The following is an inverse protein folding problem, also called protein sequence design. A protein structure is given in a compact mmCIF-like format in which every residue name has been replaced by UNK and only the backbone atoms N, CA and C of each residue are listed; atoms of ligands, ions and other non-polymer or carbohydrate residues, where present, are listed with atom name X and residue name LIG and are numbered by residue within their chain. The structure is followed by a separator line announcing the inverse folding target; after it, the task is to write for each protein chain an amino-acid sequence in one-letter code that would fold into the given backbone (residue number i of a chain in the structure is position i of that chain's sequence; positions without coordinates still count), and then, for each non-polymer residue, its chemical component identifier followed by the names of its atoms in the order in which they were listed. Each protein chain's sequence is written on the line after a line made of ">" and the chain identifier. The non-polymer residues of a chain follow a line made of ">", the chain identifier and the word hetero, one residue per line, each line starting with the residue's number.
data_IF_337066249573
#
_entry.id   IF_337066249573
#
_cell.length_a   1.000
_cell.length_b   1.000
_cell.length_c   1.000
_cell.angle_alpha   90.00
_cell.angle_beta   90.00
_cell.angle_gamma   90.00
#
_symmetry.space_group_name_H-M   'P 1'
#
loop_
_entity.id
_entity.type
_entity.pdbx_description
1 polymer ?
#
# COMPACT_ATOMS: atom_id res chain seq x y z
N UNK A 1 -8.12 -9.24 14.53
CA UNK A 1 -7.19 -10.42 15.58
C UNK A 1 -6.62 -11.97 14.62
N UNK A 2 -7.67 -12.41 13.72
CA UNK A 2 -7.58 -13.61 12.89
C UNK A 2 -6.39 -13.74 11.89
N UNK A 3 -6.52 -12.42 11.05
CA UNK A 3 -5.57 -12.20 9.90
C UNK A 3 -4.31 -12.25 10.31
N UNK A 4 -3.37 -11.56 11.31
CA UNK A 4 -2.33 -11.34 12.28
C UNK A 4 -1.73 -12.46 12.90
N UNK A 5 -3.14 -13.33 13.27
CA UNK A 5 -2.20 -14.77 13.77
C UNK A 5 -2.24 -16.01 13.25
N UNK A 6 -3.15 -15.80 11.95
CA UNK A 6 -2.69 -16.75 10.61
C UNK A 6 -1.40 -16.31 9.95
N UNK A 7 -1.07 -14.83 9.87
CA UNK A 7 0.25 -14.70 9.27
C UNK A 7 1.46 -14.99 9.77
N UNK A 8 1.02 -14.81 11.74
CA UNK A 8 2.33 -14.95 12.08
C UNK A 8 2.23 -16.44 12.28
N UNK A 9 1.87 -17.15 12.29
CA UNK A 9 1.75 -18.60 12.57
C UNK A 9 2.21 -19.25 11.02
N UNK A 10 1.65 -18.85 9.95
CA UNK A 10 2.49 -19.02 8.57
C UNK A 10 4.05 -18.66 8.37
N UNK A 11 4.39 -17.44 8.97
CA UNK A 11 5.60 -17.23 8.68
C UNK A 11 6.82 -18.05 9.70
N UNK A 12 6.22 -18.46 11.12
CA UNK A 12 6.67 -19.17 11.95
C UNK A 12 6.94 -20.56 11.24
N UNK A 13 5.86 -21.04 10.46
CA UNK A 13 6.01 -22.84 9.87
C UNK A 13 6.76 -22.75 8.71
N UNK A 14 6.94 -21.71 7.72
CA UNK A 14 7.30 -21.62 6.74
C UNK A 14 8.82 -21.52 6.63
N UNK A 15 9.14 -20.75 7.82
CA UNK A 15 10.86 -20.87 8.43
C UNK A 15 11.54 -21.92 9.14
N UNK A 16 10.29 -23.00 9.41
CA UNK A 16 10.94 -24.56 10.01
C UNK A 16 10.69 -25.22 9.27
N UNK A 17 10.50 -25.29 8.14
CA UNK A 17 10.25 -26.28 6.55
C UNK A 17 11.92 -26.34 6.39
N UNK A 18 12.27 -27.41 5.99
CA UNK A 18 13.73 -27.87 5.45
C UNK A 18 13.55 -27.84 3.72
N UNK A 19 13.04 -26.79 3.69
CA UNK A 19 12.60 -27.01 1.53
C UNK A 19 13.53 -25.76 1.11
N UNK A 20 13.83 -25.72 -0.07
CA UNK A 20 14.18 -24.64 -0.78
C UNK A 20 13.80 -23.34 -0.27
N UNK A 21 14.58 -22.47 -0.17
CA UNK A 21 13.99 -20.92 -0.05
C UNK A 21 13.22 -20.28 -0.89
N UNK A 22 13.21 -20.59 -2.88
CA UNK A 22 12.34 -20.35 -3.33
C UNK A 22 11.37 -20.98 -3.05
N UNK A 23 10.67 -22.31 -2.81
CA UNK A 23 10.07 -22.80 -2.21
C UNK A 23 9.19 -22.30 -1.07
N UNK A 24 9.66 -22.25 0.02
CA UNK A 24 9.49 -21.03 0.69
C UNK A 24 8.56 -19.89 0.78
N UNK A 25 9.53 -19.08 0.20
CA UNK A 25 8.45 -17.73 -0.55
C UNK A 25 7.33 -18.42 -1.04
N UNK A 26 6.97 -18.98 -2.13
CA UNK A 26 6.05 -19.20 -3.02
C UNK A 26 4.99 -19.62 -1.59
N UNK A 27 5.38 -20.54 -1.07
CA UNK A 27 4.08 -21.31 0.16
C UNK A 27 3.50 -20.30 0.99
N UNK A 28 4.89 -19.20 1.28
CA UNK A 28 4.21 -18.58 2.61
C UNK A 28 3.43 -16.75 1.26
N UNK A 29 3.78 -17.37 0.28
CA UNK A 29 2.66 -16.27 -0.08
C UNK A 29 1.60 -16.70 -0.69
N UNK A 30 1.27 -17.55 -0.89
CA UNK A 30 -0.03 -18.78 -1.15
C UNK A 30 -0.39 -18.33 0.56
N UNK A 31 -0.36 -18.56 1.50
CA UNK A 31 -0.82 -18.60 2.35
C UNK A 31 -1.00 -17.00 2.94
N UNK A 32 -0.47 -16.34 2.98
CA UNK A 32 -0.68 -14.77 3.39
C UNK A 32 -1.72 -14.44 2.31
N UNK A 33 -1.82 -14.31 0.96
CA UNK A 33 -3.64 -14.79 -0.09
C UNK A 33 -4.58 -14.96 0.78
N UNK A 34 -4.45 -16.59 1.28
CA UNK A 34 -5.28 -17.20 1.70
C UNK A 34 -5.70 -16.54 3.08
N UNK A 35 -4.81 -15.80 3.80
CA UNK A 35 -5.44 -15.34 5.62
C UNK A 35 -6.78 -14.53 4.94
N UNK A 36 -7.06 -13.66 4.29
CA UNK A 36 -8.43 -13.54 4.44
C UNK A 36 -9.38 -14.11 4.11
N UNK A 37 -9.27 -14.67 3.47
CA UNK A 37 -10.40 -16.06 3.18
C UNK A 37 -10.23 -16.73 4.60
N UNK A 38 -9.15 -17.28 5.41
CA UNK A 38 -9.18 -17.88 6.86
C UNK A 38 -10.21 -16.87 7.41
N UNK A 39 -9.60 -15.58 7.43
CA UNK A 39 -10.38 -14.86 9.03
C UNK A 39 -12.04 -14.76 8.67
N UNK A 40 -12.46 -14.87 7.20
CA UNK A 40 -14.13 -14.89 7.15
C UNK A 40 -14.88 -15.96 6.58
N UNK A 41 -13.55 -16.90 7.31
CA UNK A 41 -14.66 -18.28 7.71
C UNK A 41 -14.23 -19.59 6.25
N UNK A 42 -13.67 -19.15 4.91
CA UNK A 42 -13.19 -19.61 4.14
C UNK A 42 -12.18 -20.76 4.34
N UNK A 43 -12.09 -22.01 4.34
CA UNK A 43 -10.66 -22.69 4.97
C UNK A 43 -10.36 -23.47 3.81
N UNK A 44 -10.85 -23.62 2.47
CA UNK A 44 -10.60 -24.30 1.33
C UNK A 44 -8.90 -24.70 1.31
N UNK A 45 -8.21 -23.56 1.14
CA UNK A 45 -6.63 -23.43 1.13
C UNK A 45 -6.02 -23.54 2.32
N UNK A 46 -6.97 -23.72 3.25
CA UNK A 46 -5.41 -23.53 4.95
C UNK A 46 -4.98 -24.92 4.87
N UNK A 47 -3.63 -24.58 5.22
CA UNK A 47 -2.71 -25.84 5.53
C UNK A 47 -3.09 -25.98 7.27
N UNK A 48 -3.53 -27.36 7.88
CA UNK A 48 -3.84 -28.01 8.60
C UNK A 48 -2.64 -27.51 9.76
N UNK A 49 -1.47 -27.60 9.59
CA UNK A 49 -0.60 -26.96 10.44
C UNK A 49 -0.76 -25.92 11.14
N UNK A 50 -1.44 -24.48 10.07
CA UNK A 50 -2.00 -23.20 10.28
C UNK A 50 -3.06 -22.89 10.91
N UNK A 51 -4.27 -23.27 10.74
CA UNK A 51 -5.70 -23.87 10.92
C UNK A 51 -5.62 -24.71 11.94
N UNK A 52 -5.57 -24.01 13.27
CA UNK A 52 -6.95 -25.27 14.24
C UNK A 52 -7.74 -25.43 13.82
N UNK A 53 -8.57 -26.76 13.54
CA UNK A 53 -9.84 -27.33 14.05
C UNK A 53 -10.76 -26.42 14.31
N UNK A 54 -10.30 -26.14 15.50
CA UNK A 54 -11.39 -24.94 16.41
C UNK A 54 -11.66 -23.95 15.46
N UNK A 55 -11.42 -23.55 14.55
CA UNK A 55 -11.91 -22.11 13.79
C UNK A 55 -12.55 -22.64 12.65
N UNK A 56 -13.41 -23.27 12.28
CA UNK A 56 -13.85 -24.20 11.17
C UNK A 56 -15.60 -23.50 11.52
N UNK A 57 -15.24 -22.48 10.92
CA UNK A 57 -17.46 -21.86 11.21
C UNK A 57 -17.88 -21.89 10.23
N UNK A 58 -19.20 -22.66 10.62
CA UNK A 58 -19.97 -23.38 9.10
C UNK A 58 -20.30 -21.60 8.15
N UNK A 59 -20.39 -20.65 8.30
CA UNK A 59 -20.91 -19.62 7.97
C UNK A 59 -19.36 -18.88 7.10
N UNK A 60 -19.74 -18.60 5.98
CA UNK A 60 -18.69 -18.61 4.64
C UNK A 60 -18.94 -17.46 4.32
N UNK A 61 -18.75 -16.44 5.12
CA UNK A 61 -19.24 -14.60 4.78
C UNK A 61 -17.57 -14.20 3.42
N UNK A 62 -16.70 -14.91 3.01
CA UNK A 62 -16.04 -14.67 2.01
C UNK A 62 -16.67 -14.55 1.09
N UNK A 63 -17.24 -15.66 0.87
CA UNK A 63 -17.95 -15.53 -1.18
C UNK A 63 -19.21 -13.99 -1.28
N UNK A 64 -19.71 -13.48 -0.02
CA UNK A 64 -20.28 -12.76 0.18
C UNK A 64 -19.67 -11.11 -0.54
N UNK A 65 -18.59 -11.37 0.48
CA UNK A 65 -18.01 -10.34 0.47
C UNK A 65 -16.80 -10.37 -0.92
N UNK A 66 -16.91 -10.77 -1.13
CA UNK A 66 -15.59 -10.96 -1.92
C UNK A 66 -16.12 -10.55 -3.74
N UNK A 67 -17.31 -9.64 -3.51
CA UNK A 67 -17.48 -8.85 -4.88
C UNK A 67 -17.59 -7.64 -4.19
N UNK A 68 -17.41 -7.09 -2.72
CA UNK A 68 -17.52 -5.35 -2.46
C UNK A 68 -16.21 -5.03 -3.00
N UNK A 69 -16.34 -3.65 -2.66
CA UNK A 69 -15.40 -2.81 -2.94
C UNK A 69 -14.51 -2.44 -1.82
N UNK A 70 -14.71 -3.13 -0.04
CA UNK A 70 -14.27 -3.38 0.77
C UNK A 70 -13.31 -4.38 0.27
N UNK A 71 -13.72 -5.76 -0.02
CA UNK A 71 -12.99 -6.97 -0.30
C UNK A 71 -11.56 -6.64 -1.51
N UNK A 72 -11.85 -5.62 -2.08
CA UNK A 72 -10.42 -5.53 -3.18
C UNK A 72 -10.33 -4.85 -2.25
N UNK A 73 -10.11 -3.85 -1.55
CA UNK A 73 -9.05 -2.71 -1.08
C UNK A 73 -8.48 -3.67 0.43
N UNK A 74 -9.24 -4.89 1.06
CA UNK A 74 -8.12 -5.65 1.77
C UNK A 74 -7.65 -6.65 1.19
N UNK A 75 -8.25 -7.13 0.50
CA UNK A 75 -7.01 -8.02 -0.82
C UNK A 75 -5.99 -7.48 -1.68
N UNK A 76 -5.97 -6.00 -1.78
CA UNK A 76 -4.75 -5.37 -2.15
C UNK A 76 -3.54 -5.25 -1.04
N UNK A 77 -4.25 -4.86 0.09
CA UNK A 77 -3.28 -4.71 1.61
C UNK A 77 -2.40 -5.97 1.70
N UNK A 78 -3.22 -7.03 1.14
CA UNK A 78 -2.59 -8.44 1.15
C UNK A 78 -2.09 -8.90 0.77
N UNK A 79 -1.85 -8.50 -0.73
CA UNK A 79 -1.40 -8.70 -1.81
C UNK A 79 0.06 -8.23 -1.78
N UNK A 80 0.06 -6.80 -1.11
CA UNK A 80 1.07 -5.89 -1.30
C UNK A 80 2.24 -6.33 0.34
N UNK A 81 1.74 -6.88 1.76
CA UNK A 81 2.48 -7.87 2.50
C UNK A 81 2.58 -9.06 1.69
N UNK A 82 2.25 -9.94 0.54
CA UNK A 82 2.16 -11.06 -0.02
C UNK A 82 3.93 -10.74 -0.49
N UNK A 83 3.58 -10.00 -1.54
CA UNK A 83 4.95 -9.28 -2.11
C UNK A 83 5.74 -9.26 -1.75
N UNK A 84 5.87 -8.91 -0.01
CA UNK A 84 7.04 -8.92 0.74
C UNK A 84 7.35 -10.40 1.22
N UNK A 85 7.22 -11.39 1.06
CA UNK A 85 7.21 -12.56 1.58
C UNK A 85 8.76 -12.88 1.71
N UNK A 86 9.37 -12.72 0.41
CA UNK A 86 11.04 -12.71 0.84
C UNK A 86 11.33 -12.42 1.62
N UNK A 87 10.90 -11.06 2.26
CA UNK A 87 11.93 -9.92 3.39
C UNK A 87 11.37 -10.60 4.57
N UNK A 88 9.49 -11.75 4.73
CA UNK A 88 9.47 -11.86 5.83
C UNK A 88 9.90 -13.23 6.31
N UNK A 89 10.46 -13.81 5.16
CA UNK A 89 11.40 -15.22 5.44
C UNK A 89 12.44 -15.22 5.89
N UNK A 90 13.18 -14.22 5.61
CA UNK A 90 14.74 -13.89 5.87
C UNK A 90 14.82 -12.97 6.56
N UNK A 91 13.67 -11.95 7.94
CA UNK A 91 13.67 -11.00 8.73
C UNK A 91 14.57 -9.80 8.35
N UNK A 92 14.28 -9.74 6.67
CA UNK A 92 15.37 -8.81 6.22
C UNK A 92 14.52 -7.26 6.62
N UNK A 93 14.75 -6.35 7.78
CA UNK A 93 14.04 -5.34 7.44
C UNK A 93 14.75 -4.50 6.51
N UNK A 94 14.03 -3.25 5.85
CA UNK A 94 14.31 -2.78 4.79
C UNK A 94 15.43 -1.21 5.21
N UNK A 95 15.92 -1.46 6.51
CA UNK A 95 17.80 -0.91 6.43
C UNK A 95 18.04 -0.83 7.72
N UNK A 96 18.98 -1.75 8.51
CA UNK A 96 19.38 -1.91 9.32
C UNK A 96 19.85 -0.24 10.10
N UNK A 97 21.03 0.47 9.01
CA UNK A 97 21.62 1.78 8.60
C UNK A 97 20.35 2.97 8.83
N UNK A 98 19.46 2.80 8.48
CA UNK A 98 18.09 3.75 8.55
C UNK A 98 17.89 3.20 10.10
N UNK A 99 17.44 2.10 10.68
CA UNK A 99 16.74 2.38 11.98
C UNK A 99 18.52 2.97 12.63
N UNK A 100 19.30 2.34 12.46
CA UNK A 100 20.77 3.04 13.25
C UNK A 100 20.35 4.78 13.29
N UNK A 101 20.51 5.02 12.10
CA UNK A 101 20.19 6.50 11.89
C UNK A 101 19.59 6.88 12.15
N UNK A 102 18.28 6.97 12.68
CA UNK A 102 17.14 7.61 13.30
C UNK A 102 17.67 7.14 14.91
N UNK A 103 18.62 6.56 15.40
CA UNK A 103 19.15 6.41 16.95
C UNK A 103 20.24 7.62 16.80
N UNK A 104 21.28 7.61 15.85
CA UNK A 104 22.17 8.53 15.84
C UNK A 104 21.28 9.76 15.58
N UNK A 105 20.20 10.78 15.06
CA UNK A 105 20.11 11.13 14.92
C UNK A 105 18.85 12.16 16.19
N UNK A 106 18.95 11.07 17.15
CA UNK A 106 18.81 11.75 18.33
C UNK A 106 19.65 11.56 19.59
N UNK A 107 20.50 11.44 19.25
CA UNK A 107 21.51 11.69 20.00
C UNK A 107 22.24 12.82 19.96
N UNK A 108 22.29 12.83 18.35
CA UNK A 108 22.64 14.08 17.95
C UNK A 108 21.92 15.31 18.33
N UNK A 109 20.92 15.17 18.69
CA UNK A 109 19.25 16.64 18.77
C UNK A 109 19.05 16.91 17.43
N UNK A 110 18.92 16.21 16.41
CA UNK A 110 18.92 16.77 14.91
C UNK A 110 19.45 18.34 14.85
N UNK A 111 18.93 18.85 13.88
CA UNK A 111 19.10 20.10 13.28
C UNK A 111 18.75 21.23 14.61
N UNK A 112 18.15 21.00 15.76
CA UNK A 112 17.13 22.23 16.35
C UNK A 112 17.91 22.14 17.64
N UNK A 113 18.94 21.54 18.27
CA UNK A 113 19.44 22.42 19.47
C UNK A 113 20.61 21.63 19.67
N UNK A 114 21.66 22.39 19.25
CA UNK A 114 23.05 22.33 19.75
C UNK A 114 23.43 22.67 21.25
N UNK A 115 23.23 21.34 21.86
CA UNK A 115 23.42 21.24 23.23
C UNK A 115 24.41 21.46 23.93
N UNK A 116 25.51 21.41 23.09
CA UNK A 116 27.09 22.34 24.04
C UNK A 116 28.32 21.90 22.76
N UNK A 117 29.22 22.70 23.25
CA UNK A 117 30.56 22.55 22.29
C UNK A 117 31.30 21.76 22.37
N UNK A 118 31.04 20.47 23.29
CA UNK A 118 32.01 19.89 24.23
C UNK A 118 31.78 17.96 23.47
N UNK A 119 32.23 17.24 23.72
CA UNK A 119 32.54 16.19 22.79
C UNK A 119 31.97 15.98 21.58
N UNK A 120 32.90 15.06 20.79
CA UNK A 120 32.41 15.41 19.07
C UNK A 120 31.43 14.37 18.49
N UNK A 121 30.75 14.28 17.31
CA UNK A 121 29.74 14.19 16.51
C UNK A 121 30.08 12.57 16.43
N UNK A 122 31.39 12.09 16.94
CA UNK A 122 31.57 10.53 16.80
C UNK A 122 31.41 10.22 18.08
N UNK A 123 31.45 10.87 19.74
CA UNK A 123 31.36 10.12 20.88
C UNK A 123 29.89 9.88 21.03
N UNK A 124 29.02 10.31 20.24
CA UNK A 124 27.02 10.22 19.84
C UNK A 124 27.13 9.68 19.39
N UNK A 125 27.55 8.86 17.87
CA UNK A 125 27.94 8.14 17.40
C UNK A 125 27.75 6.65 17.77
N UNK A 126 28.81 6.43 18.91
CA UNK A 126 29.67 5.55 19.61
C UNK A 126 28.16 4.94 20.78
N UNK A 127 27.75 6.33 21.40
CA UNK A 127 27.07 6.07 21.85
C UNK A 127 25.26 5.66 22.31
N UNK A 128 25.09 6.43 20.48
CA UNK A 128 24.22 5.33 19.92
C UNK A 128 24.19 4.46 19.28
N UNK A 129 25.69 3.45 19.12
CA UNK A 129 25.60 2.36 18.70
C UNK A 129 25.58 1.76 19.85
N UNK A 130 26.02 1.88 21.15
CA UNK A 130 25.82 0.96 22.19
C UNK A 130 24.32 1.20 23.06
N UNK A 131 23.32 2.34 22.53
CA UNK A 131 22.17 2.26 23.14
C UNK A 131 21.45 1.00 22.09
N UNK A 132 21.66 1.17 20.25
CA UNK A 132 21.37 0.57 19.85
C UNK A 132 21.16 -0.73 19.46
N UNK A 133 22.36 -1.68 20.23
CA UNK A 133 23.39 -2.97 19.90
C UNK A 133 22.02 -3.62 21.20
N UNK A 134 22.64 -2.72 22.60
CA UNK A 134 22.12 -3.44 23.68
C UNK A 134 20.51 -3.35 24.25
N UNK A 135 19.91 -2.33 23.61
CA UNK A 135 18.27 -1.96 23.80
C UNK A 135 18.11 -1.86 25.26
N UNK A 136 18.78 -1.76 26.18
CA UNK A 136 18.69 -1.72 27.89
C UNK A 136 18.98 -0.29 28.55
N UNK A 137 18.83 0.00 29.29
CA UNK A 137 18.98 1.45 29.89
C UNK A 137 20.49 1.51 30.16
N UNK A 138 21.23 2.04 29.83
CA UNK A 138 22.40 2.90 29.86
C UNK A 138 23.09 2.79 31.53
N UNK A 139 22.46 3.20 32.15
CA UNK A 139 23.02 2.60 33.43
C UNK A 139 23.26 1.04 33.89
N UNK A 140 22.94 0.16 33.21
CA UNK A 140 22.99 -0.82 33.16
C UNK A 140 24.51 -1.55 33.05
N UNK A 141 25.11 -0.73 31.89
CA UNK A 141 26.15 -0.90 31.26
C UNK A 141 26.92 -0.27 32.00
N UNK A 142 26.97 0.85 32.67
CA UNK A 142 27.43 2.15 33.35
C UNK A 142 28.08 0.62 35.15
N UNK A 143 26.83 0.28 35.84
CA UNK A 143 27.03 -0.29 36.72
C UNK A 143 28.14 -1.37 36.46
N UNK A 144 27.77 -2.22 34.83
CA UNK A 144 28.59 -3.19 34.49
C UNK A 144 30.23 -3.06 34.71
N UNK A 145 30.40 -1.15 33.89
CA UNK A 145 31.66 -1.23 34.00
C UNK A 145 32.33 -1.16 34.96
N UNK A 146 31.49 -0.05 35.84
CA UNK A 146 32.48 1.01 36.74
C UNK A 146 32.03 -0.01 38.26
N UNK A 147 31.32 -0.92 38.08
CA UNK A 147 31.25 -1.50 39.53
C UNK A 147 30.21 -1.21 40.21
N UNK A 148 29.89 0.31 40.18
CA UNK A 148 28.71 0.96 40.68
C UNK A 148 27.52 1.76 40.31
N UNK A 149 26.60 1.79 40.70
CA UNK A 149 25.14 2.13 40.26
C UNK A 149 25.25 3.87 39.74
N UNK A 150 25.00 4.04 38.67
CA UNK A 150 24.74 5.81 38.19
C UNK A 150 23.65 6.09 39.25
N UNK A 151 23.68 7.40 39.30
CA UNK A 151 22.78 8.28 40.67
C UNK A 151 21.57 7.66 40.59
N UNK A 152 20.68 8.27 41.31
CA UNK A 152 19.26 8.06 41.35
C UNK A 152 18.35 8.27 40.07
N UNK A 153 18.48 10.37 39.39
CA UNK A 153 17.57 10.95 39.26
C UNK A 153 18.36 10.29 37.60
N UNK A 154 19.46 10.05 37.47
CA UNK A 154 19.56 9.37 35.97
C UNK A 154 19.05 7.89 35.20
N UNK A 155 18.73 7.13 36.81
CA UNK A 155 18.31 5.84 36.47
C UNK A 155 16.48 6.02 36.75
N UNK A 156 16.03 7.01 37.53
CA UNK A 156 14.37 7.41 37.28
C UNK A 156 14.67 8.41 36.31
N UNK A 157 15.46 9.07 35.01
CA UNK A 157 15.28 9.75 34.17
C UNK A 157 15.06 8.43 32.95
N UNK A 158 16.04 7.53 33.33
CA UNK A 158 15.97 6.42 32.13
C UNK A 158 14.67 5.63 32.03
N UNK A 159 14.41 4.92 33.64
CA UNK A 159 13.55 4.74 33.54
C UNK A 159 12.10 4.89 33.29
N UNK A 160 11.69 6.62 33.18
CA UNK A 160 10.86 6.75 32.73
C UNK A 160 10.76 7.82 30.92
N UNK A 161 11.99 7.37 30.53
CA UNK A 161 11.97 7.52 29.32
C UNK A 161 11.64 6.45 28.65
N UNK A 162 11.64 5.03 29.43
CA UNK A 162 11.50 3.62 29.23
C UNK A 162 9.51 3.89 29.17
N UNK A 163 9.41 4.23 30.15
CA UNK A 163 7.76 4.33 30.22
C UNK A 163 6.75 5.00 29.19
N UNK A 164 7.54 6.21 28.91
CA UNK A 164 7.20 7.16 27.74
C UNK A 164 7.28 7.05 26.80
N UNK A 165 8.38 6.05 26.06
CA UNK A 165 8.06 4.85 24.67
C UNK A 165 6.65 4.15 24.53
N UNK A 166 6.05 2.97 25.82
CA UNK A 166 4.97 2.58 25.50
C UNK A 166 3.40 3.54 25.02
N UNK A 167 4.08 4.60 26.08
CA UNK A 167 2.77 5.24 26.10
C UNK A 167 2.72 6.59 24.75
N UNK A 168 3.96 7.13 23.65
CA UNK A 168 3.98 7.31 22.62
C UNK A 168 3.65 6.58 21.15
N UNK A 169 3.43 5.38 21.92
CA UNK A 169 3.39 4.53 20.60
C UNK A 169 1.96 5.02 19.69
N UNK A 170 1.37 5.91 20.20
CA UNK A 170 -0.35 5.69 20.00
C UNK A 170 -0.77 7.68 19.33
N UNK A 171 0.23 8.23 19.21
CA UNK A 171 0.97 9.61 18.50
C UNK A 171 1.30 9.89 17.25
N UNK A 172 0.17 10.43 16.18
CA UNK A 172 0.46 10.48 14.44
C UNK A 172 2.09 11.05 14.20
N UNK A 173 2.34 10.32 13.50
CA UNK A 173 3.63 10.60 12.40
C UNK A 173 3.18 11.88 11.60
N UNK A 174 3.65 13.20 11.45
CA UNK A 174 3.72 14.28 10.95
C UNK A 174 4.29 13.85 9.79
N UNK A 175 3.94 13.42 8.16
CA UNK A 175 4.43 12.99 7.42
C UNK A 175 5.61 14.61 6.92
N UNK A 176 6.90 14.53 6.88
CA UNK A 176 8.26 15.09 6.52
C UNK A 176 8.22 15.18 4.43
N UNK A 177 8.02 16.38 3.82
CA UNK A 177 8.65 16.22 2.89
C UNK A 177 9.80 16.06 2.57
N UNK A 178 9.78 14.86 1.15
CA UNK A 178 11.21 14.48 0.59
C UNK A 178 12.28 14.77 0.91
N UNK A 179 13.77 14.22 1.21
CA UNK A 179 15.11 14.51 0.70
C UNK A 179 14.70 13.38 -0.55
N UNK A 180 15.40 13.87 -1.76
CA UNK A 180 16.04 13.58 -2.90
C UNK A 180 17.23 12.38 -2.55
N UNK A 181 16.97 11.03 -2.56
CA UNK A 181 17.91 10.56 -2.49
C UNK A 181 18.18 9.08 -3.27
N UNK A 182 19.84 9.08 -4.00
CA UNK A 182 19.94 7.92 -5.41
C UNK A 182 19.74 6.86 -4.86
N UNK A 183 18.92 6.40 -3.82
CA UNK A 183 18.27 4.59 -3.92
C UNK A 183 16.95 5.31 -3.51
N UNK A 184 16.51 6.49 -3.44
CA UNK A 184 15.15 6.47 -3.18
C UNK A 184 14.37 7.96 -3.71
N UNK A 185 13.10 7.90 -4.52
CA UNK A 185 12.55 8.87 -5.23
C UNK A 185 12.90 8.89 -5.92
N UNK A 186 12.07 10.44 -6.78
CA UNK A 186 12.33 10.37 -8.82
C UNK A 186 13.42 9.96 -9.33
N UNK A 187 14.72 9.95 -8.78
CA UNK A 187 16.13 9.89 -9.42
C UNK A 187 16.61 8.66 -8.67
N UNK A 188 15.77 7.26 -8.26
CA UNK A 188 16.12 6.08 -7.61
C UNK A 188 16.81 5.06 -9.05
N UNK A 189 17.99 4.55 -8.84
CA UNK A 189 18.41 4.04 -9.92
C UNK A 189 18.32 2.49 -9.95
N UNK A 190 17.50 2.36 -9.31
CA UNK A 190 17.23 0.87 -9.40
C UNK A 190 15.51 0.82 -8.96
N UNK A 191 14.86 -0.15 -9.80
CA UNK A 191 13.91 -0.40 -9.51
C UNK A 191 13.28 -1.15 -8.42
N UNK A 192 12.23 -0.57 -7.57
CA UNK A 192 11.87 -1.25 -6.53
C UNK A 192 11.60 -2.65 -6.49
N UNK A 193 11.48 -3.44 -7.36
CA UNK A 193 11.24 -4.71 -7.87
C UNK A 193 12.27 -5.59 -8.77
N UNK A 194 12.25 -6.96 -8.82
CA UNK A 194 12.76 -7.57 -10.02
C UNK A 194 11.84 -7.51 -11.26
N UNK A 195 12.20 -7.69 -12.20
CA UNK A 195 11.72 -7.39 -13.81
C UNK A 195 10.90 -8.80 -13.50
N UNK A 196 11.13 -9.77 -13.44
CA UNK A 196 10.13 -11.00 -13.51
C UNK A 196 9.24 -11.00 -11.94
N UNK A 197 9.47 -10.24 -11.66
CA UNK A 197 7.97 -9.89 -10.53
C UNK A 197 7.24 -8.23 -10.88
N UNK A 198 7.80 -7.80 -11.49
CA UNK A 198 6.67 -7.10 -11.86
C UNK A 198 5.97 -7.30 -13.40
N UNK A 199 6.27 -8.55 -14.41
CA UNK A 199 5.87 -8.83 -14.92
C UNK A 199 4.87 -10.15 -14.60
N UNK A 200 5.28 -10.91 -13.55
CA UNK A 200 4.28 -11.17 -12.71
C UNK A 200 2.64 -10.47 -12.35
N UNK A 201 3.52 -9.89 -11.69
CA UNK A 201 2.27 -8.73 -11.00
C UNK A 201 1.82 -8.10 -11.87
N UNK A 202 1.99 -7.68 -13.19
CA UNK A 202 1.43 -7.22 -14.29
C UNK A 202 0.27 -7.79 -14.86
N UNK A 203 0.90 -9.15 -14.67
CA UNK A 203 -0.46 -10.34 -15.36
C UNK A 203 -1.34 -10.65 -14.77
N UNK A 204 -1.11 -10.39 -12.89
CA UNK A 204 -1.97 -10.87 -12.17
C UNK A 204 -3.43 -9.49 -12.67
N UNK A 205 -2.66 -8.46 -12.11
CA UNK A 205 -3.51 -7.17 -12.03
C UNK A 205 -4.08 -7.13 -13.53
N UNK A 206 -3.45 -7.73 -14.60
CA UNK A 206 -4.58 -7.46 -15.60
C UNK A 206 -5.47 -8.86 -15.64
N UNK A 207 -5.11 -10.00 -15.61
CA UNK A 207 -6.50 -11.10 -14.98
C UNK A 207 -7.49 -10.82 -14.09
N UNK A 208 -7.18 -9.75 -13.11
CA UNK A 208 -8.18 -9.28 -12.43
C UNK A 208 -9.46 -8.05 -12.62
N UNK A 209 -8.48 -7.39 -13.69
CA UNK A 209 -9.34 -6.82 -14.59
C UNK A 209 -10.21 -7.22 -15.92
N UNK A 210 -9.97 -8.22 -16.11
CA UNK A 210 -11.10 -9.04 -17.29
C UNK A 210 -12.14 -9.28 -16.49
N UNK A 211 -13.65 -8.81 -17.43
CA UNK A 211 -14.81 -9.46 -17.10
C UNK A 211 -15.54 -10.05 -17.67
N UNK A 212 -16.34 -11.20 -17.50
CA UNK A 212 -17.42 -11.30 -19.02
C UNK A 212 -18.06 -9.79 -18.92
N UNK A 213 -18.88 -10.40 -19.83
CA UNK A 213 -19.96 -9.43 -20.73
C UNK A 213 -21.33 -9.21 -19.51
N UNK A 214 -21.69 -10.20 -18.97
CA UNK A 214 -22.62 -10.26 -17.80
C UNK A 214 -22.16 -9.22 -16.50
N UNK A 215 -21.03 -9.49 -15.81
CA UNK A 215 -20.12 -8.74 -14.92
C UNK A 215 -20.11 -6.96 -15.61
N UNK A 216 -19.87 -7.02 -16.71
CA UNK A 216 -19.98 -5.52 -17.42
C UNK A 216 -20.81 -4.92 -16.88
N UNK A 217 -22.60 -5.67 -17.40
CA UNK A 217 -24.03 -5.10 -17.55
C UNK A 217 -24.04 -4.88 -16.16
N UNK A 218 -23.69 -5.89 -15.30
CA UNK A 218 -23.99 -5.66 -13.93
C UNK A 218 -22.83 -4.72 -13.16
N UNK A 219 -21.79 -4.04 -14.09
CA UNK A 219 -21.03 -3.08 -13.36
C UNK A 219 -21.72 -1.70 -13.73
N UNK A 220 -22.10 -1.79 -14.69
CA UNK A 220 -22.85 -0.52 -15.41
C UNK A 220 -24.11 -0.06 -14.89
N UNK A 221 -24.81 -1.18 -14.24
CA UNK A 221 -26.38 -0.79 -12.88
C UNK A 221 -25.96 -0.38 -12.00
N UNK A 222 -24.81 -1.25 -11.29
CA UNK A 222 -24.37 -0.74 -9.70
C UNK A 222 -23.55 0.37 -9.68
N UNK A 223 -23.34 1.03 -10.84
CA UNK A 223 -22.46 2.78 -11.27
C UNK A 223 -23.14 3.80 -11.64
N UNK A 224 -24.88 3.53 -11.83
CA UNK A 224 -25.39 4.57 -12.43
C UNK A 224 -25.31 6.09 -11.81
N UNK A 225 -24.90 5.96 -10.39
CA UNK A 225 -24.59 7.40 -9.51
C UNK A 225 -23.43 8.04 -10.36
N UNK A 226 -22.64 7.50 -10.94
CA UNK A 226 -21.23 7.79 -11.50
C UNK A 226 -20.65 8.14 -10.22
N UNK A 227 -20.14 9.60 -9.63
CA UNK A 227 -19.63 10.52 -8.84
C UNK A 227 -19.99 9.96 -7.39
N UNK A 228 -21.03 9.34 -6.97
CA UNK A 228 -21.64 9.10 -5.88
C UNK A 228 -21.44 7.99 -5.50
N UNK A 229 -20.68 6.98 -6.43
CA UNK A 229 -20.73 5.71 -5.87
C UNK A 229 -19.39 5.53 -6.15
N UNK A 230 -18.94 4.91 -4.65
CA UNK A 230 -17.34 4.56 -4.40
C UNK A 230 -16.83 3.33 -5.86
N UNK A 231 -18.17 2.20 -6.14
CA UNK A 231 -17.69 1.24 -6.78
C UNK A 231 -16.90 1.96 -8.20
N UNK A 232 -17.69 3.09 -8.89
CA UNK A 232 -17.49 3.82 -9.97
C UNK A 232 -16.05 4.25 -10.12
N UNK A 233 -15.71 5.04 -8.82
CA UNK A 233 -14.57 5.90 -8.40
C UNK A 233 -13.54 4.83 -8.73
N UNK A 234 -13.19 3.38 -8.01
CA UNK A 234 -12.60 2.58 -7.73
C UNK A 234 -12.51 1.90 -8.77
N UNK A 235 -12.95 1.96 -10.02
CA UNK A 235 -12.97 1.30 -11.10
C UNK A 235 -12.05 2.45 -12.28
N UNK A 236 -12.46 3.67 -12.01
CA UNK A 236 -12.21 4.23 -12.89
C UNK A 236 -10.50 4.77 -12.63
N UNK A 237 -10.25 5.04 -11.06
CA UNK A 237 -8.48 4.73 -10.84
C UNK A 237 -7.79 3.35 -11.19
N UNK A 238 -8.54 2.36 -12.04
CA UNK A 238 -7.72 0.84 -12.55
C UNK A 238 -7.46 0.98 -14.29
N UNK A 239 -8.88 1.89 -14.59
CA UNK A 239 -8.94 1.93 -15.79
C UNK A 239 -8.49 3.59 -16.48
N UNK A 240 -8.19 3.12 -17.62
CA UNK A 240 -8.05 4.69 -18.51
C UNK A 240 -9.75 4.95 -19.20
N UNK A 241 -9.67 6.21 -18.91
CA UNK A 241 -10.88 6.73 -19.12
C UNK A 241 -10.71 7.31 -20.32
N UNK A 242 -12.18 7.43 -21.29
CA UNK A 242 -11.90 8.14 -22.24
C UNK A 242 -11.72 9.47 -22.17
N UNK A 243 -12.08 10.51 -21.14
CA UNK A 243 -11.27 11.94 -20.98
C UNK A 243 -9.78 12.08 -21.04
N UNK A 244 -9.28 10.91 -20.67
CA UNK A 244 -7.86 11.08 -21.36
C UNK A 244 -7.30 10.14 -22.25
N UNK A 245 -8.04 9.61 -23.02
CA UNK A 245 -7.77 8.64 -24.15
C UNK A 245 -6.64 9.91 -25.42
N UNK A 246 -7.77 10.75 -25.77
CA UNK A 246 -7.25 12.22 -26.31
C UNK A 246 -5.84 12.31 -26.42
N UNK A 247 -5.34 12.53 -24.96
CA UNK A 247 -3.92 13.40 -24.55
C UNK A 247 -3.15 12.18 -24.77
N UNK A 248 -3.91 10.36 -24.43
CA UNK A 248 -2.92 9.63 -24.91
C UNK A 248 -2.34 9.31 -26.90
N UNK A 249 -3.34 8.97 -26.95
CA UNK A 249 -3.23 9.08 -28.92
C UNK A 249 -3.16 10.30 -29.56
N UNK A 250 -2.97 11.80 -29.05
CA UNK A 250 -2.16 12.32 -29.51
C UNK A 250 -0.70 12.92 -29.01
N UNK A 251 -0.45 11.75 -28.33
CA UNK A 251 1.47 12.03 -27.64
C UNK A 251 2.46 11.51 -28.75
N UNK A 252 3.07 12.64 -28.62
CA UNK A 252 4.44 12.20 -29.98
C UNK A 252 5.36 11.57 -29.10
N UNK A 253 6.00 10.21 -30.14
CA UNK A 253 7.13 9.45 -29.68
C UNK A 253 7.84 9.75 -29.27
N UNK A 254 8.62 10.97 -29.73
CA UNK A 254 9.83 12.05 -29.14
C UNK A 254 9.49 12.61 -27.76
N UNK A 255 8.65 12.93 -27.21
CA UNK A 255 8.09 13.67 -25.93
C UNK A 255 7.69 12.04 -24.59
N UNK A 256 8.99 12.66 -23.80
CA UNK A 256 8.73 11.62 -22.43
C UNK A 256 7.11 11.55 -21.76
N UNK A 257 6.99 10.46 -21.78
CA UNK A 257 5.58 9.81 -21.10
C UNK A 257 5.08 10.13 -20.07
N UNK A 258 6.32 10.43 -18.66
CA UNK A 258 5.96 10.44 -17.79
C UNK A 258 5.63 11.37 -17.08
N UNK A 259 4.94 13.39 -17.56
CA UNK A 259 4.36 13.90 -16.91
C UNK A 259 3.02 13.08 -17.34
N UNK A 260 2.31 12.79 -18.26
CA UNK A 260 0.88 11.93 -18.60
C UNK A 260 1.38 11.15 -17.61
N UNK A 261 1.70 9.91 -17.78
CA UNK A 261 1.32 8.80 -16.43
C UNK A 261 1.39 9.22 -15.23
N UNK A 262 2.29 10.51 -15.08
CA UNK A 262 2.40 11.33 -13.18
C UNK A 262 0.56 11.77 -13.17
N UNK A 263 0.35 13.02 -14.38
CA UNK A 263 -1.56 13.16 -14.38
C UNK A 263 -2.90 11.93 -14.35
N UNK A 264 -2.26 10.49 -14.96
CA UNK A 264 -3.44 9.89 -14.86
C UNK A 264 -2.72 9.39 -13.54
N UNK A 265 -2.00 8.85 -12.97
CA UNK A 265 -1.68 8.17 -11.78
C UNK A 265 -1.69 8.90 -10.48
N UNK A 266 -1.72 10.40 -10.53
CA UNK A 266 -2.49 11.71 -8.91
C UNK A 266 -3.03 12.60 -9.96
N UNK A 267 -4.03 12.59 -10.07
CA UNK A 267 -5.36 13.41 -10.61
C UNK A 267 -5.34 14.49 -9.75
N UNK A 268 -5.28 15.48 -10.11
CA UNK A 268 -5.56 16.95 -9.46
C UNK A 268 -7.21 16.83 -9.15
N UNK A 269 -7.55 17.52 -7.76
CA UNK A 269 -8.65 17.40 -7.25
C UNK A 269 -9.12 19.07 -7.66
N UNK A 270 -9.80 18.78 -8.90
CA UNK A 270 -10.84 20.21 -9.73
C UNK A 270 -12.22 20.22 -9.46
N UNK A 271 -12.82 19.67 -8.02
CA UNK A 271 -13.64 20.39 -8.06
C UNK A 271 -13.97 21.44 -8.11
N UNK A 272 -12.67 22.61 -7.12
CA UNK A 272 -13.13 23.57 -7.07
C UNK A 272 -12.82 24.43 -8.65
N UNK A 273 -12.84 23.84 -9.71
CA UNK A 273 -12.70 25.31 -10.55
C UNK A 273 -14.41 25.97 -11.34
N UNK A 274 -14.37 26.53 -11.49
CA UNK A 274 -15.41 27.57 -11.55
C UNK A 274 -16.38 27.10 -12.91
N UNK A 275 -15.41 26.73 -14.12
CA UNK A 275 -16.48 25.66 -14.81
C UNK A 275 -17.03 24.46 -14.85
N UNK A 276 -15.93 23.12 -14.18
CA UNK A 276 -16.40 22.33 -13.45
C UNK A 276 -17.88 22.41 -13.00
N UNK A 277 -17.70 23.47 -11.76
CA UNK A 277 -19.04 23.49 -10.48
C UNK A 277 -20.01 24.23 -11.10
N UNK A 278 -20.05 24.94 -12.07
CA UNK A 278 -21.25 25.47 -12.95
C UNK A 278 -21.86 24.36 -13.97
N UNK A 279 -20.93 23.47 -14.95
CA UNK A 279 -21.05 22.18 -15.64
C UNK A 279 -22.22 21.18 -14.63
N UNK A 280 -21.62 20.93 -13.54
CA UNK A 280 -22.51 20.27 -12.50
C UNK A 280 -23.65 20.88 -12.02
N UNK A 281 -23.37 22.16 -11.66
CA UNK A 281 -25.05 22.64 -11.26
C UNK A 281 -25.97 22.49 -12.63
N UNK A 282 -25.35 22.75 -13.99
CA UNK A 282 -26.34 23.01 -15.01
C UNK A 282 -26.72 21.59 -15.56
N UNK A 283 -25.99 20.38 -15.50
CA UNK A 283 -26.43 18.98 -16.30
C UNK A 283 -27.66 19.15 -16.37
N UNK A 284 -28.20 18.80 -15.09
CA UNK A 284 -29.79 18.56 -15.28
C UNK A 284 -30.61 19.29 -16.23
N UNK A 285 -30.40 20.78 -16.13
CA UNK A 285 -31.38 21.36 -17.28
C UNK A 285 -30.68 21.31 -18.34
N UNK A 286 -29.58 21.16 -18.65
CA UNK A 286 -28.90 20.90 -20.05
C UNK A 286 -29.46 19.62 -20.78
N UNK A 287 -29.38 18.64 -19.95
CA UNK A 287 -30.56 17.36 -20.13
C UNK A 287 -31.85 17.28 -20.33
N UNK A 288 -32.67 18.13 -20.20
CA UNK A 288 -34.10 18.52 -20.01
C UNK A 288 -34.19 19.19 -21.55
N UNK A 289 -33.42 19.93 -21.73
CA UNK A 289 -33.57 21.13 -22.59
C UNK A 289 -33.03 20.22 -23.87
N UNK A 290 -32.20 19.35 -24.12
CA UNK A 290 -31.71 18.66 -24.93
C UNK A 290 -32.82 17.35 -25.43
N UNK A 291 -33.33 16.52 -24.37
CA UNK A 291 -34.50 15.38 -24.88
C UNK A 291 -35.69 16.36 -25.02
N UNK A 292 -36.10 17.73 -24.65
CA UNK A 292 -37.05 18.31 -25.50
C UNK A 292 -36.76 18.65 -27.06
N UNK A 293 -35.23 18.92 -27.61
CA UNK A 293 -34.58 19.71 -28.51
C UNK A 293 -35.03 18.44 -29.32
N UNK A 294 -34.49 17.15 -29.27
CA UNK A 294 -34.28 15.98 -30.04
C UNK A 294 -35.28 14.83 -29.76
N UNK A 295 -36.45 15.22 -29.04
CA UNK A 295 -37.56 14.62 -28.53
C UNK A 295 -37.22 13.08 -28.50
N UNK A 296 -35.97 13.05 -27.82
CA UNK A 296 -35.00 11.62 -27.20
C UNK A 296 -35.43 11.55 -25.67
N UNK A 297 -35.85 10.24 -25.32
CA UNK A 297 -35.55 9.46 -23.73
C UNK A 297 -34.20 9.75 -23.44
N UNK A 298 -34.22 10.31 -22.39
CA UNK A 298 -32.16 10.46 -21.91
C UNK A 298 -32.40 9.99 -20.76
N UNK A 299 -31.83 8.74 -20.31
CA UNK A 299 -31.22 7.35 -19.14
C UNK A 299 -30.02 7.92 -18.95
N UNK A 300 -29.94 7.72 -17.20
CA UNK A 300 -28.18 7.64 -16.82
C UNK A 300 -28.02 6.48 -16.81
N UNK A 301 -26.90 6.54 -17.69
CA UNK A 301 -25.90 5.20 -17.31
C UNK A 301 -24.17 5.30 -16.68
N UNK A 302 -24.14 4.04 -16.38
CA UNK A 302 -23.24 3.83 -15.47
C UNK A 302 -21.50 3.85 -15.90
N UNK A 303 -20.60 3.29 -15.64
CA UNK A 303 -19.51 2.68 -16.53
C UNK A 303 -19.26 2.15 -17.22
N UNK A 304 -19.23 2.07 -18.81
CA UNK A 304 -19.55 1.11 -19.90
C UNK A 304 -17.60 1.05 -19.61
N UNK A 305 -17.41 -0.82 -19.87
CA UNK A 305 -16.45 -1.37 -20.25
C UNK A 305 -15.97 -1.77 -21.88
N UNK A 306 -15.23 -1.48 -22.37
CA UNK A 306 -15.02 -1.70 -23.59
C UNK A 306 -14.83 -3.13 -23.90
N UNK A 307 -15.32 -4.12 -24.75
CA UNK A 307 -15.09 -5.48 -24.78
C UNK A 307 -13.90 -6.16 -25.49
N UNK A 308 -13.25 -5.49 -26.18
CA UNK A 308 -12.14 -6.22 -26.70
C UNK A 308 -10.53 -5.25 -26.12
N UNK A 309 -10.92 -4.26 -25.30
CA UNK A 309 -9.82 -3.59 -24.98
C UNK A 309 -9.95 -3.30 -23.58
N UNK A 310 -9.71 -4.00 -23.10
CA UNK A 310 -9.58 -3.66 -21.23
C UNK A 310 -8.34 -2.89 -20.83
N UNK A 311 -7.04 -2.79 -21.29
CA UNK A 311 -5.94 -2.95 -21.12
C UNK A 311 -4.88 -2.18 -22.69
N UNK A 312 -5.25 -2.90 -23.70
CA UNK A 312 -4.61 -2.43 -24.91
C UNK A 312 -5.10 -2.17 -25.77
N UNK A 313 -4.51 -0.71 -26.16
CA UNK A 313 -5.16 -0.11 -27.83
C UNK A 313 -4.17 -0.24 -28.70
N UNK A 314 -4.52 -1.17 -29.59
CA UNK A 314 -3.93 -1.39 -31.26
C UNK A 314 -4.19 0.10 -31.91
N UNK A 315 -3.16 0.66 -32.38
CA UNK A 315 -3.77 1.70 -33.18
C UNK A 315 -4.12 1.06 -34.38
N UNK A 316 -4.02 0.12 -34.78
CA UNK A 316 -4.45 -0.56 -36.47
C UNK A 316 -5.96 -0.75 -36.61
N UNK A 317 -7.09 -0.58 -36.04
CA UNK A 317 -8.48 -1.22 -35.77
C UNK A 317 -9.42 0.43 -35.52
N UNK A 318 -8.65 1.23 -36.52
CA UNK A 318 -9.88 2.17 -37.35
C UNK A 318 -10.26 1.78 -38.26
N UNK A 319 -11.41 0.74 -38.42
CA UNK A 319 -12.18 0.72 -39.79
C UNK A 319 -13.01 2.11 -39.46
N UNK A 320 -13.05 2.77 -40.45
CA UNK A 320 -14.72 4.03 -39.92
C UNK A 320 -15.41 3.17 -41.30
#
# INVERSE_FOLDING_TARGET
>A
MKLRRYTVRAIKLRKREEVSDNQKMIKLRSDILNALYHSFGSHFNCDDAICPATDKTDRNTALDLANTVLWRKMSQIVSFLASNAKSLVFDVDSNPAETFNSVIAKYVGGKRINYTQRNSYQERCVAAAISFNTKRPIYTIYKRIFGKPTGKYTNSYETQKLKRKVYKRSFRKRFRRNMDDPDYGQKARRPDMTEEDFQMSKSEFLKQMELSDQQRDDLQIHTIDQSSSQEWLENRKNRLTASIFGKICKRKENISCAPLVRSIVKPQIISNVPSIKYGKANEQTALAQLSRQESITITRCGLYIHHHHHHHYSPSQVHC
#
